data_IF_237087570224
#
_entry.id   IF_237087570224
#
_cell.length_a   1.000
_cell.length_b   1.000
_cell.length_c   1.000
_cell.angle_alpha   90.00
_cell.angle_beta   90.00
_cell.angle_gamma   90.00
#
_symmetry.space_group_name_H-M   'P 1'
#
loop_
_entity.id
_entity.type
_entity.pdbx_description
1 polymer ?
#
# COMPACT_ATOMS: atom_id res chain seq x y z
N UNK A 1 17.54 -21.55 -1.73
CA UNK A 1 16.36 -21.83 -0.76
C UNK A 1 16.03 -20.79 0.21
N UNK A 2 14.70 -19.90 0.35
CA UNK A 2 15.11 -18.64 1.07
C UNK A 2 14.33 -19.68 2.02
N UNK A 3 15.07 -19.51 3.34
CA UNK A 3 14.54 -20.56 4.40
C UNK A 3 14.39 -19.82 5.81
N UNK A 4 12.83 -18.72 5.90
CA UNK A 4 12.44 -18.84 6.43
C UNK A 4 12.04 -16.78 5.79
N UNK A 5 10.51 -16.98 7.08
CA UNK A 5 10.31 -15.51 6.79
C UNK A 5 10.93 -14.02 7.28
N UNK A 6 11.25 -13.59 5.91
CA UNK A 6 12.14 -12.45 6.42
C UNK A 6 11.30 -11.54 5.13
N UNK A 7 11.32 -10.38 5.98
CA UNK A 7 10.79 -8.87 5.61
C UNK A 7 11.89 -8.07 5.62
N UNK A 8 12.45 -7.40 4.71
CA UNK A 8 12.96 -6.50 4.18
C UNK A 8 12.07 -5.02 4.46
N UNK A 9 11.94 -4.16 5.83
CA UNK A 9 11.38 -3.41 5.53
C UNK A 9 11.75 -1.94 5.05
N UNK A 10 13.05 -1.66 4.37
CA UNK A 10 13.86 -0.59 3.84
C UNK A 10 12.77 -1.03 2.30
N UNK A 11 13.22 -2.44 1.84
CA UNK A 11 12.44 -2.92 0.42
C UNK A 11 11.10 -2.86 0.32
N UNK A 12 10.25 -2.79 1.34
CA UNK A 12 8.56 -2.49 1.42
C UNK A 12 8.59 -1.23 1.30
N UNK A 13 9.26 -0.39 1.72
CA UNK A 13 9.12 0.87 1.85
C UNK A 13 9.46 1.75 0.45
N UNK A 14 10.19 1.10 0.01
CA UNK A 14 10.54 1.59 -1.42
C UNK A 14 9.23 1.16 -2.68
N UNK A 15 9.03 -0.01 -2.17
CA UNK A 15 7.59 -0.21 -3.02
C UNK A 15 6.73 0.46 -3.25
N UNK A 16 6.22 0.45 -1.57
CA UNK A 16 5.34 1.09 -0.89
C UNK A 16 5.07 3.39 -1.87
N UNK A 17 6.22 3.76 -1.79
CA UNK A 17 6.78 4.72 -2.21
C UNK A 17 6.26 4.92 -3.95
N UNK A 18 6.92 3.97 -4.70
CA UNK A 18 6.81 3.85 -5.94
C UNK A 18 5.33 3.60 -6.19
N UNK A 19 4.39 2.62 -5.56
CA UNK A 19 3.05 2.59 -5.82
C UNK A 19 2.29 3.99 -5.44
N UNK A 20 3.04 5.13 -4.01
CA UNK A 20 2.07 5.93 -4.09
C UNK A 20 1.98 7.39 -4.92
N UNK A 21 3.63 6.85 -5.49
CA UNK A 21 3.81 8.09 -6.84
C UNK A 21 3.06 7.52 -7.66
N UNK A 22 2.75 6.31 -8.40
CA UNK A 22 2.16 5.86 -10.07
C UNK A 22 0.60 6.70 -9.20
N UNK A 23 0.13 6.31 -7.72
CA UNK A 23 -1.25 6.56 -7.76
C UNK A 23 -1.59 7.95 -7.72
N UNK A 24 -0.58 8.75 -7.64
CA UNK A 24 -0.85 10.16 -7.66
C UNK A 24 -0.83 10.29 -8.89
N UNK A 25 0.02 10.41 -9.74
CA UNK A 25 0.29 10.48 -10.90
C UNK A 25 -1.13 9.79 -11.95
N UNK A 26 -1.87 8.59 -11.32
CA UNK A 26 -3.32 8.58 -11.60
C UNK A 26 -4.31 9.45 -11.79
N UNK A 27 -4.06 9.91 -10.02
CA UNK A 27 -5.16 10.46 -9.17
C UNK A 27 -5.46 12.13 -10.05
N UNK A 28 -4.61 12.26 -10.73
CA UNK A 28 -4.16 13.90 -11.20
C UNK A 28 -4.24 13.67 -12.65
N UNK A 29 -3.82 12.66 -13.43
CA UNK A 29 -4.69 12.16 -14.78
C UNK A 29 -6.81 12.24 -14.76
N UNK A 30 -6.88 12.09 -13.84
CA UNK A 30 -8.16 11.74 -13.65
C UNK A 30 -9.08 12.89 -12.87
N UNK A 31 -8.16 13.31 -12.29
CA UNK A 31 -9.10 14.59 -11.19
C UNK A 31 -8.43 16.21 -11.68
N UNK A 32 -7.34 16.18 -13.12
CA UNK A 32 -7.00 17.43 -12.95
C UNK A 32 -5.69 17.70 -11.58
N UNK A 33 -4.76 18.47 -11.73
CA UNK A 33 -3.73 18.71 -10.99
C UNK A 33 -4.50 20.18 -10.55
N UNK A 34 -4.14 20.36 -9.05
CA UNK A 34 -4.57 21.70 -8.23
C UNK A 34 -4.10 23.13 -8.28
N UNK A 35 -2.92 23.04 -9.70
CA UNK A 35 -2.83 24.26 -9.92
C UNK A 35 -3.23 24.28 -11.12
N UNK A 36 -4.28 23.01 -11.79
CA UNK A 36 -4.71 23.62 -13.13
C UNK A 36 -3.76 23.16 -14.20
N UNK A 37 -2.79 22.97 -14.41
CA UNK A 37 -1.46 22.52 -15.05
C UNK A 37 -1.85 21.00 -15.92
N UNK A 38 -2.69 19.97 -15.28
CA UNK A 38 -3.26 19.31 -15.85
C UNK A 38 -4.41 19.46 -15.83
N UNK A 39 -5.34 19.07 -16.85
CA UNK A 39 -6.51 18.88 -17.19
C UNK A 39 -6.88 17.70 -16.33
N UNK A 40 -8.18 17.61 -16.11
CA UNK A 40 -8.85 15.81 -15.72
C UNK A 40 -9.32 15.80 -16.84
N UNK A 41 -9.50 14.04 -16.65
CA UNK A 41 -10.29 13.57 -17.91
C UNK A 41 -11.79 14.00 -18.23
N UNK A 42 -12.57 14.32 -16.99
CA UNK A 42 -13.95 14.75 -16.69
C UNK A 42 -14.16 15.75 -18.01
N UNK A 43 -13.22 17.32 -17.81
CA UNK A 43 -12.76 18.31 -18.97
C UNK A 43 -12.31 17.96 -20.08
N UNK A 44 -11.49 17.22 -20.34
CA UNK A 44 -11.40 16.47 -21.26
C UNK A 44 -12.16 16.03 -22.34
N UNK A 45 -12.74 15.06 -21.32
CA UNK A 45 -14.28 14.37 -21.95
C UNK A 45 -15.23 15.35 -23.01
N UNK A 46 -15.95 16.48 -21.39
CA UNK A 46 -16.54 17.21 -21.99
C UNK A 46 -15.91 17.95 -23.18
N UNK A 47 -14.87 18.78 -23.42
CA UNK A 47 -14.38 19.38 -24.46
C UNK A 47 -14.91 18.24 -25.81
N UNK A 48 -14.60 17.38 -26.26
CA UNK A 48 -14.19 16.43 -27.01
C UNK A 48 -15.81 15.73 -27.14
N UNK A 49 -16.73 16.24 -26.45
CA UNK A 49 -18.06 15.62 -26.58
C UNK A 49 -18.39 17.08 -27.61
N UNK A 50 -17.84 18.29 -27.03
CA UNK A 50 -18.34 19.32 -27.91
C UNK A 50 -18.09 19.88 -28.97
N UNK A 51 -17.11 19.25 -29.23
CA UNK A 51 -15.60 19.06 -30.87
C UNK A 51 -16.44 18.53 -31.29
N UNK A 52 -17.33 17.38 -30.96
CA UNK A 52 -17.58 16.14 -31.85
C UNK A 52 -18.49 16.41 -33.08
N UNK A 53 -19.23 17.73 -32.71
CA UNK A 53 -20.26 18.36 -33.98
C UNK A 53 -21.78 17.80 -34.05
N UNK A 54 -22.06 16.78 -33.17
CA UNK A 54 -23.04 15.65 -33.21
C UNK A 54 -22.95 15.09 -31.95
N UNK A 55 -24.22 15.43 -31.92
CA UNK A 55 -25.15 15.34 -30.34
C UNK A 55 -24.93 13.91 -30.05
N UNK A 56 -24.97 12.64 -31.05
CA UNK A 56 -24.93 11.44 -30.57
C UNK A 56 -23.84 10.97 -30.47
N UNK A 57 -22.43 11.20 -31.18
CA UNK A 57 -21.42 11.30 -30.94
C UNK A 57 -20.80 11.73 -29.34
N UNK A 58 -21.15 12.98 -29.71
CA UNK A 58 -20.77 13.41 -28.03
C UNK A 58 -21.55 13.05 -26.51
N UNK A 59 -22.53 12.61 -26.84
CA UNK A 59 -23.21 11.65 -26.05
C UNK A 59 -22.73 10.00 -25.75
N UNK A 60 -22.56 9.54 -26.56
CA UNK A 60 -21.52 8.35 -26.64
C UNK A 60 -20.58 8.13 -25.91
N UNK A 61 -19.26 9.32 -26.16
CA UNK A 61 -18.25 9.39 -26.22
C UNK A 61 -18.79 10.16 -24.16
N UNK A 62 -19.65 11.06 -23.77
CA UNK A 62 -19.39 11.15 -22.58
C UNK A 62 -20.17 9.78 -21.46
N UNK A 63 -21.20 8.98 -22.06
CA UNK A 63 -21.67 8.10 -21.72
C UNK A 63 -20.26 6.93 -21.30
N UNK A 64 -19.55 6.43 -22.32
CA UNK A 64 -18.69 5.53 -22.20
C UNK A 64 -17.91 5.98 -20.90
N UNK A 65 -17.23 6.95 -20.82
CA UNK A 65 -16.58 7.77 -20.23
C UNK A 65 -16.98 7.88 -18.06
N UNK A 66 -18.41 8.17 -18.48
CA UNK A 66 -19.06 7.93 -17.59
C UNK A 66 -19.38 6.18 -16.86
N UNK A 67 -19.42 5.28 -17.47
CA UNK A 67 -19.66 4.05 -17.17
C UNK A 67 -18.32 3.36 -16.85
N UNK A 68 -17.09 3.88 -17.13
CA UNK A 68 -15.68 3.51 -16.98
C UNK A 68 -14.89 4.63 -15.87
N UNK A 69 -16.05 5.59 -15.40
CA UNK A 69 -15.44 6.42 -13.89
C UNK A 69 -16.07 5.56 -12.92
N UNK A 70 -16.47 4.63 -12.75
CA UNK A 70 -17.37 3.77 -11.35
C UNK A 70 -15.44 2.48 -11.48
N UNK A 71 -15.35 2.08 -12.53
CA UNK A 71 -14.52 0.85 -13.20
C UNK A 71 -12.59 1.80 -12.42
N UNK A 72 -12.57 2.85 -12.89
CA UNK A 72 -11.14 3.40 -12.19
C UNK A 72 -11.15 4.18 -10.67
N UNK A 73 -12.36 4.73 -10.22
CA UNK A 73 -12.34 4.96 -8.94
C UNK A 73 -12.14 3.46 -7.91
N UNK A 74 -13.00 2.39 -8.64
CA UNK A 74 -12.69 0.82 -8.14
C UNK A 74 -11.20 0.47 -7.65
N UNK A 75 -10.25 0.83 -9.21
CA UNK A 75 -8.88 0.41 -9.28
C UNK A 75 -8.53 1.41 -8.21
N UNK A 76 -8.04 2.86 -7.95
CA UNK A 76 -7.88 3.29 -7.01
C UNK A 76 -7.87 2.77 -5.52
N UNK A 77 -9.47 2.43 -5.37
CA UNK A 77 -9.84 1.87 -4.18
C UNK A 77 -9.07 0.68 -3.49
N UNK A 78 -8.49 -0.16 -4.64
CA UNK A 78 -8.00 -1.50 -4.44
C UNK A 78 -6.56 -0.86 -4.20
N UNK A 79 -6.12 -0.45 -4.92
CA UNK A 79 -4.48 0.28 -5.18
C UNK A 79 -4.09 0.87 -3.53
N UNK A 80 -5.16 1.49 -3.25
CA UNK A 80 -5.25 2.56 -1.86
C UNK A 80 -5.21 1.49 -0.76
N UNK A 81 -6.29 0.28 -0.52
CA UNK A 81 -6.81 -1.05 0.20
C UNK A 81 -5.05 -2.05 0.22
N UNK A 82 -4.63 -1.86 -1.00
CA UNK A 82 -2.85 -3.08 -0.78
C UNK A 82 -2.12 -2.41 -0.16
N UNK A 83 -2.05 -0.93 -0.48
CA UNK A 83 -1.06 0.08 0.47
C UNK A 83 -0.80 -0.17 1.84
N UNK A 84 -2.36 -0.02 2.61
CA UNK A 84 -2.51 0.21 3.70
C UNK A 84 -2.05 -1.08 4.08
N UNK A 85 -2.97 -2.31 3.55
CA UNK A 85 -2.63 -3.91 4.05
C UNK A 85 -0.86 -4.07 4.21
N UNK A 86 -0.35 -3.72 3.30
CA UNK A 86 1.14 -3.72 3.04
C UNK A 86 1.84 -3.33 4.42
N UNK A 87 1.76 -2.08 4.47
CA UNK A 87 2.12 -0.97 5.15
C UNK A 87 2.12 -1.51 6.77
N UNK A 88 1.01 -1.64 6.56
CA UNK A 88 -0.05 -2.10 8.00
C UNK A 88 0.94 -3.47 8.76
N UNK A 89 0.91 -4.28 7.66
CA UNK A 89 1.03 -6.38 7.78
C UNK A 89 2.69 -5.96 8.36
N UNK A 90 3.53 -4.90 7.58
CA UNK A 90 5.06 -4.47 8.09
C UNK A 90 5.44 -4.03 9.03
N UNK A 91 4.57 -3.47 9.66
CA UNK A 91 4.22 -2.68 10.91
C UNK A 91 4.30 -3.59 12.17
N UNK A 92 3.40 -4.60 11.73
CA UNK A 92 2.80 -5.43 12.91
C UNK A 92 4.21 -7.05 12.56
N UNK A 93 4.73 -6.92 12.23
CA UNK A 93 5.64 -7.47 11.65
C UNK A 93 6.77 -6.91 12.85
N UNK A 94 7.69 -5.75 12.55
CA UNK A 94 7.95 -5.13 13.61
C UNK A 94 8.10 -5.10 14.49
N UNK A 95 7.10 -4.34 15.39
CA UNK A 95 6.37 -4.34 16.42
C UNK A 95 6.34 -5.90 17.19
N UNK A 96 6.50 -6.96 16.44
CA UNK A 96 6.39 -8.06 16.78
C UNK A 96 7.44 -9.02 17.37
N UNK A 97 8.36 -8.44 16.02
CA UNK A 97 9.92 -8.71 16.54
C UNK A 97 10.69 -7.93 17.46
N UNK A 98 9.83 -6.42 17.65
CA UNK A 98 10.49 -6.38 19.15
C UNK A 98 9.90 -6.39 20.68
N UNK A 99 8.75 -6.76 20.50
CA UNK A 99 8.24 -7.90 21.23
C UNK A 99 8.89 -8.53 21.78
N UNK A 100 8.96 -10.19 20.70
CA UNK A 100 9.88 -10.88 20.97
C UNK A 100 11.13 -10.93 21.49
N UNK A 101 12.10 -9.80 21.05
CA UNK A 101 13.25 -9.57 21.34
C UNK A 101 13.22 -9.50 22.73
N UNK A 102 12.45 -8.16 23.59
CA UNK A 102 12.53 -7.76 24.44
C UNK A 102 11.76 -9.07 25.37
N UNK A 103 10.76 -9.51 25.44
CA UNK A 103 10.64 -10.86 26.04
C UNK A 103 11.54 -11.67 26.25
N UNK A 104 12.53 -11.95 25.30
CA UNK A 104 13.33 -13.18 25.21
C UNK A 104 14.91 -12.50 26.12
N UNK A 105 15.48 -11.25 26.13
CA UNK A 105 15.94 -10.62 26.85
C UNK A 105 15.49 -10.79 28.22
N UNK A 106 14.34 -10.42 28.96
CA UNK A 106 14.10 -10.20 29.86
C UNK A 106 13.53 -11.64 30.87
N UNK A 107 13.45 -12.73 29.68
CA UNK A 107 13.61 -14.14 29.89
C UNK A 107 15.18 -14.19 30.85
N UNK A 108 16.24 -13.62 30.12
CA UNK A 108 17.38 -13.86 30.45
C UNK A 108 18.00 -13.15 31.26
N UNK A 109 17.47 -12.10 31.48
CA UNK A 109 17.95 -11.67 32.51
C UNK A 109 17.43 -12.37 33.89
N UNK A 110 16.20 -13.10 33.57
CA UNK A 110 15.53 -13.60 35.25
C UNK A 110 16.27 -15.05 35.11
N UNK A 111 16.76 -15.59 34.04
CA UNK A 111 16.97 -16.59 34.19
C UNK A 111 18.80 -16.86 34.64
N UNK A 112 19.26 -15.73 34.13
CA UNK A 112 20.87 -15.15 34.80
C UNK A 112 20.81 -14.98 36.38
N UNK A 113 19.28 -14.64 37.01
CA UNK A 113 19.14 -14.18 38.10
C UNK A 113 19.19 -15.38 39.39
N UNK A 114 18.26 -15.69 38.55
CA UNK A 114 17.46 -17.47 39.36
C UNK A 114 18.48 -18.46 39.01
N UNK A 115 18.88 -18.61 37.83
CA UNK A 115 19.28 -20.06 37.59
C UNK A 115 18.20 -21.03 36.77
N UNK A 116 16.99 -20.52 36.81
CA UNK A 116 15.57 -21.33 36.19
C UNK A 116 15.77 -20.81 34.68
N UNK A 117 15.70 -21.92 34.09
CA UNK A 117 15.97 -22.11 32.23
C UNK A 117 15.23 -22.36 31.86
N UNK A 118 13.88 -22.63 32.39
CA UNK A 118 12.74 -23.49 32.07
C UNK A 118 11.96 -22.70 30.84
N UNK A 119 12.01 -20.89 30.33
CA UNK A 119 11.54 -20.32 29.48
C UNK A 119 12.65 -20.03 28.08
N UNK A 120 13.81 -21.00 28.22
CA UNK A 120 14.60 -21.69 26.84
C UNK A 120 14.68 -22.98 27.13
N UNK A 121 13.17 -23.95 27.23
CA UNK A 121 13.71 -24.97 26.93
C UNK A 121 13.78 -25.77 25.57
N UNK A 122 14.35 -26.30 25.15
CA UNK A 122 14.70 -26.82 23.81
C UNK A 122 15.58 -25.85 23.05
N UNK A 123 15.93 -24.46 23.46
CA UNK A 123 16.94 -23.80 22.51
C UNK A 123 18.42 -24.38 22.56
N UNK A 124 19.11 -24.22 21.63
CA UNK A 124 20.80 -24.59 21.32
C UNK A 124 21.37 -24.05 22.63
N UNK A 125 21.82 -24.87 23.82
CA UNK A 125 22.63 -24.61 24.47
C UNK A 125 22.44 -24.83 26.23
N UNK A 126 21.10 -25.01 26.39
CA UNK A 126 20.45 -25.23 27.26
C UNK A 126 20.17 -26.65 27.61
N UNK A 127 21.78 -27.00 28.32
CA UNK A 127 21.77 -28.18 29.05
C UNK A 127 22.10 -27.79 30.66
#
# INVERSE_FOLDING_TARGET
MVDGWRVDPAGVESVLNSVANRTTTMSTALGGSEDGSVQGVDTIVQDAATAAESQVIGEAVAGFFEHRKATLTGIQNRIRASLLGASGATKAIIAGDEHMAATTQANAVSAASTGDFAAFDGAPGAN
#
